data_IF_676794303102
#
_entry.id   IF_676794303102
#
_cell.length_a   1.000
_cell.length_b   1.000
_cell.length_c   1.000
_cell.angle_alpha   90.00
_cell.angle_beta   90.00
_cell.angle_gamma   90.00
#
_symmetry.space_group_name_H-M   'P 1'
#
loop_
_entity.id
_entity.type
_entity.pdbx_description
1 polymer ?
#
# COMPACT_ATOMS: atom_id res chain seq x y z
N UNK A 1 8.05 -18.36 -6.69
CA UNK A 1 7.61 -17.37 -6.41
C UNK A 1 6.38 -17.74 -7.16
N UNK A 2 4.97 -16.83 -7.14
CA UNK A 2 4.19 -17.13 -8.16
C UNK A 2 4.64 -16.96 -9.61
N UNK A 3 5.65 -15.76 -10.13
CA UNK A 3 5.75 -15.25 -11.50
C UNK A 3 6.83 -16.99 -11.30
N UNK A 4 7.37 -17.40 -10.52
CA UNK A 4 8.33 -18.75 -11.04
C UNK A 4 7.26 -19.69 -10.95
N UNK A 5 6.18 -19.77 -10.81
CA UNK A 5 5.34 -21.06 -11.24
C UNK A 5 4.45 -20.35 -12.29
N UNK A 6 3.87 -19.32 -12.91
CA UNK A 6 3.64 -18.72 -13.96
C UNK A 6 4.05 -18.80 -15.50
N UNK A 7 5.77 -18.72 -15.31
CA UNK A 7 6.67 -18.38 -16.28
C UNK A 7 6.85 -20.45 -16.65
N UNK A 8 7.06 -21.37 -15.35
CA UNK A 8 6.90 -22.63 -15.43
C UNK A 8 5.43 -23.03 -15.76
N UNK A 9 4.52 -22.52 -16.06
CA UNK A 9 3.42 -22.88 -16.30
C UNK A 9 2.81 -24.10 -15.45
N UNK A 10 3.34 -24.64 -14.27
CA UNK A 10 3.36 -25.71 -13.14
C UNK A 10 2.20 -25.65 -12.74
N UNK A 11 0.99 -24.58 -12.90
CA UNK A 11 0.04 -24.22 -11.86
C UNK A 11 -1.41 -23.85 -12.85
N UNK A 12 -1.33 -23.90 -13.99
CA UNK A 12 -2.02 -23.19 -15.05
C UNK A 12 -3.39 -23.94 -15.27
N UNK A 13 -3.62 -25.02 -15.05
CA UNK A 13 -4.70 -26.00 -15.36
C UNK A 13 -5.58 -25.67 -14.36
N UNK A 14 -6.88 -25.46 -14.67
CA UNK A 14 -8.28 -24.54 -14.21
C UNK A 14 -8.43 -25.85 -13.33
N UNK A 15 -9.00 -24.87 -11.73
CA UNK A 15 -9.49 -26.31 -10.59
C UNK A 15 -10.09 -27.31 -11.03
N UNK A 16 -9.67 -28.87 -10.27
CA UNK A 16 -10.61 -29.97 -10.79
C UNK A 16 -12.13 -29.13 -9.84
N UNK A 17 -12.61 -30.06 -9.99
CA UNK A 17 -14.32 -29.61 -9.57
C UNK A 17 -14.01 -30.36 -7.94
N UNK A 18 -13.50 -31.07 -7.24
CA UNK A 18 -13.15 -32.06 -6.49
C UNK A 18 -12.55 -31.08 -5.45
N UNK A 19 -11.19 -29.99 -6.07
CA UNK A 19 -11.29 -28.98 -5.62
C UNK A 19 -11.58 -27.53 -5.14
N UNK A 20 -12.27 -27.03 -6.70
CA UNK A 20 -12.97 -26.02 -5.96
C UNK A 20 -14.05 -26.07 -5.03
N UNK A 21 -14.84 -27.66 -5.04
CA UNK A 21 -15.51 -27.73 -4.20
C UNK A 21 -15.23 -28.05 -2.96
N UNK A 22 -13.98 -28.42 -2.42
CA UNK A 22 -13.36 -28.77 -1.23
C UNK A 22 -12.69 -27.04 -0.41
N UNK A 23 -12.51 -26.22 -1.40
CA UNK A 23 -12.11 -24.93 -1.13
C UNK A 23 -13.06 -24.30 -1.05
N UNK A 24 -14.62 -24.61 -1.16
CA UNK A 24 -15.50 -23.73 -1.11
C UNK A 24 -16.46 -24.14 0.01
N UNK A 25 -16.05 -25.53 0.41
CA UNK A 25 -16.48 -25.71 1.66
C UNK A 25 -15.78 -25.78 3.12
N UNK A 26 -14.38 -25.62 2.53
CA UNK A 26 -13.46 -24.88 3.65
C UNK A 26 -14.02 -23.37 4.42
N UNK A 27 -14.00 -22.67 3.13
CA UNK A 27 -14.74 -21.50 2.84
C UNK A 27 -15.81 -20.48 4.28
N UNK A 28 -16.65 -22.35 3.34
CA UNK A 28 -17.91 -21.78 4.54
C UNK A 28 -18.17 -22.26 5.88
N UNK A 29 -17.29 -22.82 6.10
CA UNK A 29 -17.06 -23.38 7.50
C UNK A 29 -16.65 -22.52 8.77
N UNK A 30 -17.84 -22.25 9.71
CA UNK A 30 -17.73 -21.57 10.79
C UNK A 30 -16.49 -21.45 11.34
N UNK A 31 -15.62 -22.19 11.46
CA UNK A 31 -14.51 -22.61 12.15
C UNK A 31 -13.47 -21.81 11.53
N UNK A 32 -13.35 -22.13 10.17
CA UNK A 32 -12.40 -21.09 8.92
C UNK A 32 -12.63 -19.69 9.36
N UNK A 33 -14.17 -19.40 9.02
CA UNK A 33 -14.26 -17.78 9.23
C UNK A 33 -13.67 -17.42 10.51
N UNK A 34 -14.34 -18.27 12.09
CA UNK A 34 -13.54 -17.58 12.71
C UNK A 34 -11.61 -17.31 13.03
N UNK A 35 -11.72 -18.30 12.48
CA UNK A 35 -9.89 -18.39 12.14
C UNK A 35 -9.45 -17.19 11.16
N UNK A 36 -10.52 -16.79 10.43
CA UNK A 36 -10.14 -15.83 9.41
C UNK A 36 -10.21 -14.33 9.90
N UNK A 37 -11.48 -14.00 11.09
CA UNK A 37 -12.10 -13.04 12.10
C UNK A 37 -10.46 -12.91 12.64
N UNK A 38 -9.68 -13.48 13.15
CA UNK A 38 -8.27 -13.61 13.87
C UNK A 38 -6.97 -13.67 12.83
N UNK A 39 -7.76 -13.34 11.64
CA UNK A 39 -6.15 -12.87 10.58
C UNK A 39 -5.41 -11.63 10.80
N UNK A 40 -5.01 -11.09 12.35
CA UNK A 40 -4.06 -9.74 12.02
C UNK A 40 -3.21 -10.64 13.23
N UNK A 41 -3.55 -11.85 13.41
CA UNK A 41 -2.75 -12.85 14.48
C UNK A 41 -1.64 -13.69 13.53
N UNK A 42 -1.54 -14.11 12.10
CA UNK A 42 -0.82 -14.60 11.63
C UNK A 42 -1.14 -13.76 10.08
N UNK A 43 0.12 -14.29 8.96
CA UNK A 43 0.30 -13.77 7.58
C UNK A 43 -0.83 -13.92 6.48
N UNK A 44 -1.58 -13.12 6.66
CA UNK A 44 -2.88 -13.38 5.56
C UNK A 44 -2.53 -12.38 4.44
N UNK A 45 -2.88 -12.78 3.34
CA UNK A 45 -3.24 -11.61 2.12
C UNK A 45 -4.46 -10.79 2.25
N UNK A 46 -3.95 -9.57 2.23
CA UNK A 46 -5.60 -8.43 2.31
C UNK A 46 -6.56 -8.65 1.09
N UNK A 47 -5.80 -9.72 0.03
CA UNK A 47 -7.09 -10.14 -0.97
C UNK A 47 -8.24 -11.36 -1.07
N UNK A 48 -7.71 -12.28 0.56
CA UNK A 48 -7.76 -13.58 0.72
C UNK A 48 -9.05 -13.71 0.72
N UNK A 49 -10.31 -12.81 1.24
CA UNK A 49 -11.42 -13.23 1.52
C UNK A 49 -12.57 -12.29 -0.07
N UNK A 50 -11.21 -11.23 -0.97
CA UNK A 50 -12.41 -11.48 -2.37
C UNK A 50 -12.15 -12.85 -2.66
N UNK A 51 -11.01 -13.34 -3.11
CA UNK A 51 -11.10 -14.15 -3.96
C UNK A 51 -11.91 -15.61 -3.33
N UNK A 52 -11.64 -15.64 -2.11
CA UNK A 52 -12.50 -17.12 -1.19
C UNK A 52 -13.84 -16.84 -1.55
N UNK A 53 -14.28 -15.32 -1.73
CA UNK A 53 -15.69 -14.74 -1.93
C UNK A 53 -16.01 -15.35 -3.05
N UNK A 54 -15.16 -15.34 -4.10
CA UNK A 54 -15.44 -15.73 -5.67
C UNK A 54 -14.84 -16.94 -6.12
N UNK A 55 -14.81 -17.84 -5.08
CA UNK A 55 -14.30 -18.79 -5.88
C UNK A 55 -15.40 -19.66 -7.04
N UNK A 56 -16.74 -19.61 -6.70
CA UNK A 56 -17.76 -19.98 -7.87
C UNK A 56 -17.10 -19.48 -9.48
N UNK A 57 -17.19 -17.97 -9.20
CA UNK A 57 -16.39 -17.28 -10.60
C UNK A 57 -15.38 -17.32 -11.08
N UNK A 58 -13.84 -17.79 -10.10
CA UNK A 58 -12.81 -17.94 -10.60
C UNK A 58 -12.55 -19.61 -10.68
N UNK A 59 -13.24 -20.19 -10.35
CA UNK A 59 -12.92 -22.04 -10.40
C UNK A 59 -13.69 -22.01 -11.95
N UNK A 60 -15.09 -21.32 -12.11
CA UNK A 60 -15.43 -21.69 -13.53
C UNK A 60 -14.18 -21.69 -14.91
N UNK A 61 -14.83 -23.09 -15.74
CA UNK A 61 -13.63 -23.07 -16.83
C UNK A 61 -13.14 -22.11 -17.91
N UNK A 62 -14.42 -21.27 -17.91
CA UNK A 62 -14.40 -20.00 -19.00
C UNK A 62 -14.39 -18.58 -17.91
N UNK A 63 -13.36 -18.83 -16.83
CA UNK A 63 -13.32 -17.76 -16.21
C UNK A 63 -11.67 -16.67 -16.95
N UNK A 64 -12.31 -15.44 -16.78
CA UNK A 64 -11.58 -14.02 -17.53
C UNK A 64 -11.28 -13.60 -16.01
N UNK A 65 -9.69 -13.14 -15.87
CA UNK A 65 -10.03 -12.33 -14.78
C UNK A 65 -9.87 -10.96 -15.19
N UNK A 66 -11.58 -9.99 -13.71
CA UNK A 66 -11.58 -8.94 -14.36
C UNK A 66 -10.70 -8.01 -14.03
N UNK A 67 -10.53 -6.31 -14.55
CA UNK A 67 -9.65 -5.62 -13.89
C UNK A 67 -9.43 -5.85 -12.01
N UNK A 68 -10.50 -5.70 -11.79
CA UNK A 68 -10.66 -5.68 -9.73
C UNK A 68 -9.57 -6.78 -9.58
N UNK A 69 -9.60 -8.42 -10.46
CA UNK A 69 -8.46 -9.45 -9.99
C UNK A 69 -7.22 -9.29 -9.67
N UNK A 70 -7.02 -8.49 -11.13
CA UNK A 70 -5.66 -8.26 -11.40
C UNK A 70 -4.88 -6.61 -10.44
N UNK A 71 -6.12 -5.85 -10.03
CA UNK A 71 -5.97 -5.10 -9.10
C UNK A 71 -5.60 -5.60 -7.99
N UNK A 72 -6.20 -6.40 -7.25
CA UNK A 72 -6.15 -7.28 -6.10
C UNK A 72 -4.88 -8.82 -6.06
N UNK A 73 -4.60 -9.00 -7.20
CA UNK A 73 -3.20 -9.66 -7.62
C UNK A 73 -1.80 -9.24 -6.65
N UNK A 74 -1.82 -10.13 -5.82
CA UNK A 74 -0.16 -10.12 -4.98
C UNK A 74 1.02 -10.82 -5.64
N UNK A 75 1.95 -9.24 -6.46
CA UNK A 75 2.71 -10.19 -6.76
C UNK A 75 3.62 -9.02 -6.20
N UNK A 76 4.94 -10.13 -5.70
CA UNK A 76 6.14 -8.88 -5.14
C UNK A 76 6.96 -8.57 -5.61
N UNK A 77 7.19 -7.12 -5.76
CA UNK A 77 7.71 -6.33 -6.65
C UNK A 77 9.39 -6.63 -6.34
N UNK A 78 10.37 -6.94 -7.14
CA UNK A 78 11.71 -7.00 -6.74
C UNK A 78 12.73 -6.20 -7.72
N UNK A 79 13.51 -5.63 -6.75
CA UNK A 79 14.56 -4.53 -7.74
C UNK A 79 13.71 -3.55 -7.61
N UNK A 80 13.77 -2.50 -8.80
CA UNK A 80 13.66 -1.32 -9.41
C UNK A 80 13.01 -1.75 -10.72
N UNK A 81 11.93 -1.13 -10.85
CA UNK A 81 10.86 -1.22 -12.24
C UNK A 81 10.75 0.18 -12.74
N UNK A 82 11.41 1.00 -14.15
CA UNK A 82 10.71 2.17 -15.00
C UNK A 82 9.87 2.06 -15.59
N UNK A 83 9.15 2.94 -15.26
CA UNK A 83 7.90 3.09 -16.24
C UNK A 83 7.72 4.62 -16.64
N UNK A 84 7.11 4.36 -18.51
CA UNK A 84 7.25 5.97 -18.83
C UNK A 84 5.75 5.61 -19.24
N UNK A 85 5.21 7.06 -19.35
CA UNK A 85 3.63 7.44 -19.73
C UNK A 85 3.29 8.70 -19.81
N UNK A 86 2.48 9.17 -20.49
CA UNK A 86 2.31 10.34 -20.80
C UNK A 86 0.79 10.64 -20.06
N UNK A 87 0.45 12.11 -19.64
CA UNK A 87 -0.40 11.64 -19.46
C UNK A 87 -0.71 13.84 -18.55
N UNK A 88 -1.94 14.14 -19.20
CA UNK A 88 -2.03 15.48 -19.73
C UNK A 88 -1.18 16.00 -20.30
N UNK A 89 -0.27 15.50 -21.29
CA UNK A 89 1.00 16.39 -21.92
C UNK A 89 1.86 16.68 -20.99
N UNK A 90 2.03 15.85 -19.83
CA UNK A 90 3.60 15.55 -19.17
C UNK A 90 4.04 14.29 -19.25
N UNK A 91 4.98 14.19 -19.64
CA UNK A 91 5.62 12.67 -19.30
C UNK A 91 6.57 12.68 -18.05
N UNK A 92 5.62 11.31 -18.01
CA UNK A 92 6.36 10.87 -16.64
C UNK A 92 7.03 9.69 -16.60
N UNK A 93 8.36 9.64 -16.05
CA UNK A 93 8.95 8.84 -14.98
C UNK A 93 8.72 8.09 -14.02
N UNK A 94 8.30 6.87 -13.93
CA UNK A 94 7.71 6.01 -12.50
C UNK A 94 8.62 5.69 -12.08
N UNK A 95 9.58 5.13 -10.49
CA UNK A 95 10.37 4.10 -10.44
C UNK A 95 9.22 3.44 -9.56
N UNK A 96 8.82 2.30 -9.90
CA UNK A 96 8.56 1.60 -8.43
C UNK A 96 9.34 0.16 -7.95
N UNK A 97 9.15 0.46 -6.52
CA UNK A 97 11.00 0.17 -5.91
C UNK A 97 10.14 -1.00 -5.13
N UNK A 98 10.72 -2.03 -4.74
CA UNK A 98 10.33 -3.19 -3.63
C UNK A 98 10.71 -2.55 -1.99
N UNK A 99 9.36 -2.39 -1.59
CA UNK A 99 9.26 -1.89 -0.19
C UNK A 99 9.94 -3.01 0.85
N UNK A 100 10.25 -4.56 0.21
CA UNK A 100 10.60 -5.55 1.82
C UNK A 100 12.58 -4.86 2.04
N UNK A 101 12.91 -4.76 2.92
CA UNK A 101 14.06 -4.45 4.16
C UNK A 101 15.32 -4.99 2.93
N UNK A 102 15.18 -6.12 2.24
CA UNK A 102 15.96 -6.48 1.36
C UNK A 102 16.49 -5.85 -0.11
N UNK A 103 15.00 -4.86 -0.74
CA UNK A 103 15.39 -4.21 -1.47
C UNK A 103 15.32 -3.15 -1.64
N UNK A 104 15.16 -2.46 0.19
CA UNK A 104 15.73 -0.97 0.41
C UNK A 104 17.36 -0.59 -0.56
N UNK A 105 18.70 -1.80 0.12
CA UNK A 105 19.64 -0.89 -0.13
C UNK A 105 20.12 -0.70 -1.55
N UNK A 106 19.11 -0.98 -2.60
CA UNK A 106 18.97 -0.61 -4.24
C UNK A 106 18.29 0.47 -4.39
N UNK A 107 17.59 1.15 -3.44
CA UNK A 107 16.67 2.59 -3.91
C UNK A 107 17.67 3.85 -4.52
N UNK A 108 18.93 3.46 -3.33
CA UNK A 108 20.00 4.66 -4.08
C UNK A 108 20.43 4.60 -5.80
N UNK A 109 20.11 3.80 -6.58
CA UNK A 109 19.96 3.96 -8.05
C UNK A 109 19.12 4.28 -8.48
N UNK A 110 17.80 5.17 -7.57
CA UNK A 110 16.91 6.13 -8.10
C UNK A 110 16.94 7.47 -7.18
N UNK A 111 17.42 7.88 -6.36
CA UNK A 111 17.66 8.98 -5.82
C UNK A 111 18.11 10.30 -6.74
N UNK A 112 18.84 10.16 -7.80
CA UNK A 112 18.91 11.45 -8.42
C UNK A 112 17.48 12.06 -8.97
N UNK A 113 17.99 13.01 -9.28
CA UNK A 113 16.81 13.84 -9.97
C UNK A 113 15.06 13.98 -10.04
N UNK A 114 14.83 13.28 -8.62
CA UNK A 114 13.46 13.21 -8.13
C UNK A 114 12.73 14.29 -8.17
N UNK A 115 11.38 14.17 -8.57
CA UNK A 115 10.92 15.75 -8.72
C UNK A 115 10.08 15.69 -7.16
N UNK A 116 9.27 14.08 -7.09
CA UNK A 116 8.61 14.14 -5.83
C UNK A 116 8.78 12.17 -5.63
N UNK A 117 8.20 11.86 -4.47
CA UNK A 117 8.41 10.59 -3.78
C UNK A 117 6.94 10.76 -3.32
N UNK A 118 6.47 9.59 -4.09
CA UNK A 118 5.22 8.94 -3.67
C UNK A 118 5.58 8.18 -2.56
N UNK A 119 5.59 8.11 -1.57
CA UNK A 119 4.95 7.14 0.20
C UNK A 119 4.15 6.69 0.88
N UNK A 120 3.44 5.33 0.01
CA UNK A 120 2.42 4.78 0.43
C UNK A 120 2.95 3.63 1.98
N UNK A 121 1.74 3.90 2.34
CA UNK A 121 1.37 3.46 4.21
C UNK A 121 0.06 2.30 3.93
N UNK A 122 0.12 1.28 4.23
CA UNK A 122 -1.24 0.85 4.50
C UNK A 122 -1.54 0.71 5.79
N UNK A 123 -2.66 1.65 6.18
CA UNK A 123 -3.66 2.13 7.35
C UNK A 123 -3.85 0.22 7.74
N UNK A 124 -3.90 -0.27 7.24
CA UNK A 124 -4.50 -1.57 7.86
C UNK A 124 -3.52 -2.01 8.24
N UNK A 125 -2.50 -1.82 8.53
CA UNK A 125 -1.33 -2.66 9.19
C UNK A 125 -0.67 -1.93 10.73
N UNK A 126 -1.91 -1.55 11.17
CA UNK A 126 -1.55 -0.84 12.46
C UNK A 126 -2.00 -1.95 13.79
N UNK A 127 -2.40 -3.16 13.39
CA UNK A 127 -2.48 -4.14 14.38
C UNK A 127 -1.60 -5.38 13.68
N UNK A 128 -0.72 -5.22 12.72
CA UNK A 128 -0.22 -6.71 11.68
C UNK A 128 1.37 -6.28 12.60
N UNK A 129 1.89 -7.46 12.30
CA UNK A 129 3.43 -7.66 12.19
C UNK A 129 3.85 -7.69 10.74
N UNK A 130 5.57 -7.69 10.58
CA UNK A 130 6.03 -7.40 9.62
C UNK A 130 6.39 -9.14 9.34
N UNK A 131 5.92 -9.17 8.05
CA UNK A 131 6.40 -10.52 7.38
C UNK A 131 7.96 -11.13 7.62
N UNK A 132 9.16 -10.27 8.00
CA UNK A 132 10.48 -10.76 7.90
C UNK A 132 10.85 -10.83 8.98
N UNK A 133 10.50 -10.61 9.96
CA UNK A 133 11.05 -10.70 11.43
C UNK A 133 9.84 -11.29 12.25
N UNK A 134 8.10 -11.22 11.90
CA UNK A 134 6.82 -11.64 12.81
C UNK A 134 6.78 -10.99 14.07
N UNK A 135 8.03 -9.74 14.53
CA UNK A 135 7.84 -9.09 15.62
C UNK A 135 7.65 -7.72 15.58
N UNK A 136 7.85 -7.05 14.55
CA UNK A 136 8.01 -5.25 14.35
C UNK A 136 6.84 -4.99 14.05
N UNK A 137 5.63 -4.37 14.44
CA UNK A 137 4.75 -4.16 14.04
C UNK A 137 4.66 -3.18 12.42
N UNK A 138 3.87 -3.06 11.75
CA UNK A 138 4.06 -2.73 10.27
C UNK A 138 3.86 -1.24 10.24
N UNK A 139 3.11 -0.08 10.95
CA UNK A 139 2.99 0.92 10.96
C UNK A 139 4.25 1.67 11.42
N UNK A 140 4.70 0.67 12.99
CA UNK A 140 6.01 1.78 13.30
C UNK A 140 6.91 1.39 12.69
N UNK A 141 7.43 0.24 11.87
CA UNK A 141 8.46 0.38 10.72
C UNK A 141 8.16 1.07 9.65
N UNK A 142 6.82 1.06 9.19
CA UNK A 142 6.74 2.23 8.06
C UNK A 142 6.55 3.56 8.68
N UNK A 143 6.86 3.95 9.89
CA UNK A 143 7.17 5.51 10.50
C UNK A 143 8.35 5.50 10.35
N UNK A 144 9.29 4.61 11.07
CA UNK A 144 10.13 4.38 10.62
C UNK A 144 11.46 5.01 9.31
N UNK A 145 10.57 4.35 8.42
CA UNK A 145 10.94 4.45 7.45
C UNK A 145 11.02 5.70 6.18
N UNK A 146 9.58 6.25 6.75
CA UNK A 146 9.56 7.43 6.50
C UNK A 146 9.82 8.29 7.20
N UNK A 147 10.50 8.50 8.25
CA UNK A 147 10.75 9.38 9.26
C UNK A 147 12.55 9.35 8.10
N UNK A 148 13.22 8.53 8.33
CA UNK A 148 14.19 7.73 7.27
C UNK A 148 14.59 9.12 5.91
N UNK A 149 13.29 8.32 5.44
CA UNK A 149 13.15 9.36 3.36
C UNK A 149 13.27 11.19 4.07
N UNK A 150 12.14 10.91 4.39
CA UNK A 150 11.44 12.51 4.79
C UNK A 150 12.78 13.34 5.25
N UNK A 151 13.57 12.80 6.01
CA UNK A 151 14.31 13.38 6.36
C UNK A 151 15.87 13.06 5.78
N UNK A 152 16.11 12.60 4.93
CA UNK A 152 17.20 12.04 4.05
C UNK A 152 18.42 13.56 2.86
N UNK A 153 19.16 13.67 3.37
CA UNK A 153 19.78 14.48 2.63
C UNK A 153 20.18 14.86 0.80
N UNK A 154 19.31 13.50 0.48
CA UNK A 154 19.16 13.57 -1.03
C UNK A 154 17.85 13.76 -1.40
N UNK A 155 16.93 14.39 -0.02
CA UNK A 155 15.90 14.47 -0.17
C UNK A 155 14.97 15.75 -0.04
N UNK A 156 16.38 16.30 0.39
CA UNK A 156 15.76 17.65 1.62
C UNK A 156 14.56 18.86 0.46
N UNK A 157 15.09 18.88 -0.19
CA UNK A 157 14.21 19.75 -1.41
C UNK A 157 13.02 19.22 -2.13
N UNK A 158 13.12 17.51 -1.96
CA UNK A 158 12.10 16.56 -2.71
C UNK A 158 10.61 17.00 -1.92
N UNK A 159 9.53 16.98 -2.39
CA UNK A 159 8.11 17.43 -2.21
C UNK A 159 7.86 15.99 -1.90
N UNK A 160 6.83 15.46 -0.92
CA UNK A 160 6.68 13.97 -0.89
C UNK A 160 5.30 13.76 -0.44
N UNK A 161 4.52 13.12 -1.50
CA UNK A 161 3.14 12.50 -1.39
C UNK A 161 2.57 11.27 -0.77
N UNK A 162 1.78 11.80 0.23
CA UNK A 162 1.68 10.07 1.44
C UNK A 162 1.10 10.17 1.27
N UNK A 163 0.78 8.50 0.64
CA UNK A 163 -0.68 8.20 0.52
C UNK A 163 -0.76 6.92 1.88
N UNK A 164 -2.14 7.61 2.24
CA UNK A 164 -1.99 6.74 3.38
C UNK A 164 -3.35 5.76 2.80
N UNK A 165 -2.89 4.70 2.45
CA UNK A 165 -3.56 3.71 1.41
C UNK A 165 -4.21 2.52 2.31
N UNK A 166 -4.94 1.58 1.57
CA UNK A 166 -6.01 0.30 2.22
C UNK A 166 -6.67 1.00 3.37
N UNK A 167 -7.58 2.23 3.32
CA UNK A 167 -8.69 2.87 3.77
C UNK A 167 -10.16 2.60 3.97
N UNK A 168 -10.29 1.29 2.84
CA UNK A 168 -11.49 0.28 2.67
C UNK A 168 -11.31 -0.43 4.00
N UNK A 169 -9.77 -1.34 3.64
CA UNK A 169 -9.88 -2.74 4.82
C UNK A 169 -9.82 -1.69 6.11
N UNK A 170 -8.95 -0.84 6.14
CA UNK A 170 -9.16 0.25 7.86
C UNK A 170 -10.06 0.44 8.22
N UNK A 171 -11.23 0.78 7.40
CA UNK A 171 -12.41 1.19 7.79
C UNK A 171 -13.23 -0.25 8.42
N UNK A 172 -13.08 -0.95 8.22
CA UNK A 172 -13.50 -2.31 8.75
C UNK A 172 -13.20 -2.77 10.53
N UNK A 173 -11.46 -2.64 9.94
CA UNK A 173 -10.86 -3.00 11.05
C UNK A 173 -10.59 -2.73 12.25
N UNK A 174 -10.84 -1.09 12.23
CA UNK A 174 -10.96 0.13 13.18
C UNK A 174 -12.07 -0.42 14.49
N UNK A 175 -12.81 -0.71 13.52
CA UNK A 175 -14.65 -1.21 14.51
C UNK A 175 -14.13 -2.38 15.61
N UNK A 176 -13.32 -3.24 14.82
CA UNK A 176 -13.52 -4.41 16.06
C UNK A 176 -11.38 -4.47 16.93
N UNK A 177 -10.63 -3.90 16.13
CA UNK A 177 -9.48 -3.38 16.56
C UNK A 177 -9.18 -2.49 16.86
N UNK A 178 -8.87 -1.84 18.56
CA UNK A 178 -8.32 -0.79 18.85
C UNK A 178 -7.40 0.23 18.41
N UNK A 179 -7.49 1.58 18.14
CA UNK A 179 -6.00 2.36 17.30
C UNK A 179 -4.82 1.79 18.32
N UNK A 180 -5.27 2.01 19.97
CA UNK A 180 -4.26 1.52 20.94
C UNK A 180 -3.36 0.67 21.12
N UNK A 181 -3.61 -0.36 19.95
CA UNK A 181 -3.11 -1.79 19.86
C UNK A 181 -1.29 -1.27 19.63
N UNK A 182 -1.81 -0.21 18.57
CA UNK A 182 -0.25 0.41 17.68
C UNK A 182 0.50 1.44 18.26
N UNK A 183 -0.05 2.52 19.23
CA UNK A 183 -0.43 3.86 19.54
C UNK A 183 -0.87 3.76 21.45
N UNK A 184 -0.92 3.16 21.89
CA UNK A 184 -0.52 3.07 23.92
C UNK A 184 -1.49 4.41 24.25
N UNK A 185 -0.34 5.35 23.44
CA UNK A 185 -1.00 6.80 23.90
C UNK A 185 -1.99 7.36 23.04
N UNK A 186 -2.62 6.67 22.36
CA UNK A 186 -3.79 7.63 21.91
C UNK A 186 -5.17 7.34 22.80
N UNK A 187 -5.84 8.56 23.08
CA UNK A 187 -7.01 8.53 23.93
C UNK A 187 -7.90 9.10 22.82
N UNK A 188 -8.00 9.31 21.77
CA UNK A 188 -9.18 9.67 21.26
C UNK A 188 -10.12 8.69 20.79
N UNK A 189 -11.39 8.88 20.13
CA UNK A 189 -12.47 7.89 19.88
C UNK A 189 -11.93 6.72 18.64
N UNK A 190 -12.32 5.60 19.22
CA UNK A 190 -11.98 4.80 17.80
C UNK A 190 -12.59 4.37 16.52
N UNK A 191 -13.19 5.84 16.22
CA UNK A 191 -13.41 6.06 15.08
C UNK A 191 -13.00 6.37 13.67
N UNK A 192 -13.04 5.61 12.46
CA UNK A 192 -12.41 6.01 11.40
C UNK A 192 -12.02 7.18 11.13
N UNK A 193 -12.55 8.55 11.23
CA UNK A 193 -12.37 9.57 11.13
C UNK A 193 -11.11 10.04 12.02
N UNK A 194 -11.54 9.89 13.34
CA UNK A 194 -10.44 10.32 14.39
C UNK A 194 -8.68 9.66 14.22
N UNK A 195 -8.93 7.91 14.18
CA UNK A 195 -8.16 7.19 13.81
C UNK A 195 -6.88 7.62 12.90
N UNK A 196 -7.72 7.84 11.83
CA UNK A 196 -7.04 8.28 10.11
C UNK A 196 -6.20 9.81 10.26
N UNK A 197 -7.13 10.73 10.95
CA UNK A 197 -6.68 12.23 11.18
C UNK A 197 -5.19 11.83 11.97
N UNK A 198 -5.63 11.07 13.12
CA UNK A 198 -3.91 10.64 13.83
C UNK A 198 -2.87 10.10 13.38
N UNK A 199 -2.97 8.56 12.52
CA UNK A 199 -2.08 8.15 11.89
C UNK A 199 -1.74 9.38 10.87
N UNK A 200 -2.38 10.23 10.36
CA UNK A 200 -1.71 11.30 9.34
C UNK A 200 -1.02 12.12 10.02
N UNK A 201 -1.43 12.97 11.54
CA UNK A 201 -0.37 13.20 12.05
C UNK A 201 0.80 12.79 12.57
N UNK A 202 0.92 11.78 13.20
CA UNK A 202 2.14 10.77 12.95
C UNK A 202 3.06 10.94 11.83
N UNK A 203 2.51 10.58 10.70
CA UNK A 203 3.40 10.66 9.67
C UNK A 203 4.21 11.90 9.48
N UNK A 204 3.00 13.35 9.68
CA UNK A 204 3.46 14.48 9.29
C UNK A 204 4.14 15.22 10.08
N UNK A 205 4.36 14.48 11.63
CA UNK A 205 5.47 14.63 12.84
C UNK A 205 6.50 14.66 12.50
N UNK A 206 6.79 13.52 11.82
CA UNK A 206 8.90 12.85 10.72
C UNK A 206 9.42 13.94 10.67
N UNK A 207 8.08 15.28 9.33
CA UNK A 207 9.07 15.85 8.96
C UNK A 207 10.03 17.35 9.77
N UNK A 208 11.11 17.21 9.78
CA UNK A 208 11.78 18.31 10.49
C UNK A 208 12.35 19.69 9.60
N UNK A 209 11.88 19.68 7.98
CA UNK A 209 11.93 20.62 7.23
C UNK A 209 10.76 21.51 7.18
N UNK A 210 10.96 22.67 7.85
CA UNK A 210 9.75 23.81 7.78
C UNK A 210 9.45 23.68 5.93
N UNK A 211 10.38 23.79 5.06
CA UNK A 211 9.77 23.64 3.61
C UNK A 211 9.50 22.72 2.65
N UNK A 212 9.16 21.84 3.39
CA UNK A 212 9.34 20.25 2.79
C UNK A 212 7.96 20.06 3.08
N UNK A 213 7.10 20.29 2.27
CA UNK A 213 5.45 20.24 1.42
C UNK A 213 5.31 18.92 1.63
N UNK A 214 4.31 17.88 2.84
CA UNK A 214 3.68 16.69 2.79
C UNK A 214 2.50 17.09 2.12
N UNK A 215 2.09 16.10 1.14
CA UNK A 215 0.78 16.18 0.75
C UNK A 215 0.31 14.81 0.86
N UNK A 216 -0.72 14.46 2.11
CA UNK A 216 -1.35 13.60 2.52
C UNK A 216 -2.74 13.19 1.59
N UNK A 217 -2.90 11.91 1.27
CA UNK A 217 -4.34 11.82 0.80
C UNK A 217 -4.83 9.84 0.97
N UNK A 218 -5.78 10.11 1.44
CA UNK A 218 -6.37 8.80 1.84
C UNK A 218 -6.54 8.28 0.81
N UNK A 219 -6.38 7.19 0.18
CA UNK A 219 -6.62 6.30 -1.19
C UNK A 219 -6.63 4.83 -1.12
N UNK A 220 -7.21 4.36 -1.84
CA UNK A 220 -7.65 3.13 -2.01
C UNK A 220 -6.85 2.22 -3.43
N UNK A 221 -5.84 1.69 -3.36
CA UNK A 221 -4.88 1.43 -4.41
C UNK A 221 -5.70 0.68 -5.39
N UNK A 222 -6.86 -0.12 -5.31
CA UNK A 222 -7.65 -0.60 -6.30
C UNK A 222 -8.63 0.66 -7.22
N UNK A 223 -8.73 1.57 -6.36
CA UNK A 223 -9.61 2.58 -7.05
C UNK A 223 -8.99 3.51 -8.01
N UNK A 224 -9.26 3.66 -9.39
CA UNK A 224 -8.91 3.77 -10.43
C UNK A 224 -8.67 5.69 -10.33
N UNK A 225 -9.52 6.05 -9.21
CA UNK A 225 -9.19 7.95 -9.25
C UNK A 225 -8.09 8.00 -8.74
N UNK A 226 -7.26 7.39 -7.98
CA UNK A 226 -6.13 7.99 -7.46
C UNK A 226 -5.18 8.33 -7.99
N UNK A 227 -4.94 8.22 -9.48
CA UNK A 227 -4.21 8.84 -10.40
C UNK A 227 -4.21 10.29 -10.54
N UNK A 228 -5.62 10.32 -10.74
CA UNK A 228 -5.71 11.84 -10.73
C UNK A 228 -5.45 12.44 -9.47
N UNK A 229 -5.31 12.12 -7.81
CA UNK A 229 -4.64 12.81 -7.35
C UNK A 229 -3.49 13.04 -7.35
N UNK A 230 -2.34 12.08 -8.11
CA UNK A 230 -0.94 11.88 -8.23
C UNK A 230 -0.87 12.85 -9.32
N UNK A 231 -1.59 13.28 -9.82
CA UNK A 231 -1.24 14.33 -11.24
C UNK A 231 -1.84 15.86 -10.48
N UNK A 232 -2.55 16.04 -9.58
CA UNK A 232 -2.95 16.93 -9.13
C UNK A 232 -2.17 17.51 -7.97
N UNK A 233 -1.21 16.64 -7.49
CA UNK A 233 -0.12 16.99 -6.73
C UNK A 233 0.72 17.18 -7.34
N UNK A 234 1.48 16.40 -8.09
CA UNK A 234 2.81 16.84 -9.06
C UNK A 234 2.78 17.97 -9.44
N UNK A 235 1.52 18.61 -10.38
CA UNK A 235 1.36 20.02 -11.16
C UNK A 235 1.11 21.00 -10.17
N UNK A 236 0.76 21.01 -8.30
CA UNK A 236 0.63 21.48 -7.62
C UNK A 236 2.40 22.05 -7.28
N UNK A 237 3.39 20.98 -7.26
CA UNK A 237 4.64 20.56 -6.91
C UNK A 237 5.26 21.72 -8.15
N UNK A 238 4.94 21.17 -9.13
CA UNK A 238 5.35 22.05 -10.29
C UNK A 238 5.62 23.30 -10.40
N UNK A 239 4.40 23.52 -9.92
CA UNK A 239 3.59 25.31 -9.98
C UNK A 239 3.96 25.53 -8.90
N UNK A 240 4.27 25.70 -7.50
CA UNK A 240 5.10 25.99 -6.17
C UNK A 240 6.74 25.79 -6.86
N UNK A 241 7.22 25.29 -7.09
CA UNK A 241 8.28 25.35 -7.71
C UNK A 241 8.96 26.30 -8.88
N UNK A 242 7.88 26.51 -9.42
CA UNK A 242 8.54 27.67 -10.21
C UNK A 242 8.22 28.52 -9.92
N UNK A 243 7.12 29.21 -8.96
CA UNK A 243 6.96 30.48 -8.54
C UNK A 243 8.33 30.65 -7.16
N UNK A 244 8.42 29.91 -6.24
CA UNK A 244 9.49 30.07 -5.74
C UNK A 244 10.71 30.66 -6.66
N UNK A 245 11.15 29.64 -7.88
CA UNK A 245 12.42 30.36 -8.65
C UNK A 245 12.06 31.36 -9.45
N UNK A 246 10.99 31.90 -9.26
CA UNK A 246 11.06 33.75 -9.88
C UNK A 246 10.60 34.33 -8.53
N UNK A 247 10.55 33.88 -7.08
CA UNK A 247 10.69 34.42 -6.14
C UNK A 247 9.51 35.30 -5.89
N UNK A 248 8.63 34.66 -6.23
CA UNK A 248 7.24 35.47 -5.95
C UNK A 248 6.65 34.21 -4.58
N UNK A 249 7.45 33.57 -4.13
CA UNK A 249 7.11 32.95 -2.85
C UNK A 249 8.22 32.57 -1.87
#
# INVERSE_FOLDING_TARGET
MVCDVVSRMEDTEPYSAELLSAMMRLWSDSGIQECFSRAREYQLNDSAQYYLDSLDRIGAADYQPTEQDILRTRVKTTGIVETHFTFKNLHFRLFDVGGQRSERKKWIHCFEDVTAIIFCVALSGYDQVLHEDETTNRMHESLMLFDSICNNKFFIDTSIILFLNKKDLFAEKIKKSPLSICFPEYTGPNTYEDAAAYIQAQFESKNRSPNKEIYCHMTCATDTGNIQVVFDAVTDIIIANNLRGCGLY
#
